data_IF_906776477151
#
_entry.id   IF_906776477151
#
_cell.length_a   1.000
_cell.length_b   1.000
_cell.length_c   1.000
_cell.angle_alpha   90.00
_cell.angle_beta   90.00
_cell.angle_gamma   90.00
#
_symmetry.space_group_name_H-M   'P 1'
#
loop_
_entity.id
_entity.type
_entity.pdbx_description
1 polymer ?
#
# COMPACT_ATOMS: atom_id res chain seq x y z
N UNK A 1 22.74 12.77 20.60
CA UNK A 1 21.62 12.18 19.98
C UNK A 1 20.26 13.73 19.71
N UNK A 2 20.88 13.66 18.08
CA UNK A 2 19.82 14.39 17.25
C UNK A 2 18.75 14.40 17.28
N UNK A 3 17.82 14.63 17.60
CA UNK A 3 16.18 14.19 16.86
C UNK A 3 15.91 15.29 16.48
N UNK A 4 15.41 14.86 15.10
CA UNK A 4 14.99 15.37 14.16
C UNK A 4 13.31 15.14 13.62
N UNK A 5 12.51 16.36 14.29
CA UNK A 5 10.99 16.07 14.04
C UNK A 5 10.25 16.63 12.99
N UNK A 6 10.19 15.89 11.86
CA UNK A 6 9.70 16.42 10.32
C UNK A 6 8.66 15.95 10.82
N UNK A 7 7.86 16.69 10.01
CA UNK A 7 6.52 16.28 9.69
C UNK A 7 6.13 14.97 8.69
N UNK A 8 5.32 14.37 9.27
CA UNK A 8 4.94 12.61 8.72
C UNK A 8 3.95 12.49 7.94
N UNK A 9 3.76 12.53 6.96
CA UNK A 9 2.34 12.10 6.30
C UNK A 9 1.72 10.82 6.12
N UNK A 10 0.80 10.18 6.90
CA UNK A 10 0.76 8.81 6.58
C UNK A 10 -0.80 8.03 6.00
N UNK A 11 -0.56 7.69 4.95
CA UNK A 11 -1.66 7.27 4.61
C UNK A 11 -1.91 5.78 5.39
N UNK A 12 -3.46 5.79 5.51
CA UNK A 12 -4.27 4.81 6.21
C UNK A 12 -5.34 3.90 5.84
N UNK A 13 -4.90 2.38 5.49
CA UNK A 13 -6.40 1.70 4.81
C UNK A 13 -6.44 0.56 5.60
N UNK A 14 -7.62 0.08 6.34
CA UNK A 14 -7.93 -1.10 7.20
C UNK A 14 -8.89 -2.02 6.18
N UNK A 15 -8.29 -3.30 6.03
CA UNK A 15 -9.20 -3.83 5.47
C UNK A 15 -10.14 -4.63 6.54
N UNK A 16 -11.74 -4.86 5.78
CA UNK A 16 -12.87 -5.87 6.87
C UNK A 16 -11.80 -7.29 7.01
N UNK A 17 -12.68 -7.66 8.39
CA UNK A 17 -12.09 -9.42 8.56
C UNK A 17 -12.29 -10.24 7.24
N UNK A 18 -11.79 -11.45 7.24
CA UNK A 18 -11.23 -12.25 6.38
C UNK A 18 -10.10 -12.27 5.06
N UNK A 19 -10.26 -10.97 4.61
CA UNK A 19 -9.30 -10.64 4.22
C UNK A 19 -7.54 -10.65 3.85
N UNK A 20 -7.44 -10.69 5.38
CA UNK A 20 -6.02 -11.41 5.51
C UNK A 20 -5.85 -12.41 5.48
N UNK A 21 -6.86 -13.58 5.85
CA UNK A 21 -6.80 -14.90 5.28
C UNK A 21 -6.40 -15.39 3.88
N UNK A 22 -7.40 -14.13 2.91
CA UNK A 22 -7.16 -14.90 1.71
C UNK A 22 -6.29 -14.07 0.73
N UNK A 23 -5.51 -12.71 1.58
CA UNK A 23 -4.81 -12.23 0.87
C UNK A 23 -3.80 -11.51 2.13
N UNK A 24 -2.97 -12.20 2.34
CA UNK A 24 -2.19 -12.20 3.82
C UNK A 24 -0.57 -11.67 3.26
N UNK A 25 -0.89 -11.33 2.36
CA UNK A 25 0.66 -10.31 1.92
C UNK A 25 0.05 -9.20 0.52
N UNK A 26 -0.86 -9.24 0.84
CA UNK A 26 -1.30 -8.25 -0.17
C UNK A 26 -1.68 -7.19 0.00
N UNK A 27 -1.26 -5.52 -0.14
CA UNK A 27 -1.77 -4.68 0.03
C UNK A 27 -2.64 -3.59 -1.38
N UNK A 28 -3.90 -3.51 -0.95
CA UNK A 28 -4.57 -2.29 -2.04
C UNK A 28 -4.52 -0.94 -2.17
N UNK A 29 -4.13 -0.45 -2.94
CA UNK A 29 -4.85 0.61 -3.60
C UNK A 29 -5.56 0.85 -4.50
N UNK A 30 -6.23 1.85 -4.40
CA UNK A 30 -7.78 2.42 -5.33
C UNK A 30 -6.53 3.48 -6.67
N UNK A 31 -6.84 2.70 -7.78
CA UNK A 31 -6.42 3.06 -8.89
C UNK A 31 -7.38 3.82 -9.54
N UNK A 32 -8.71 3.07 -9.54
CA UNK A 32 -9.78 4.41 -10.45
C UNK A 32 -10.79 4.60 -9.42
N UNK A 33 -11.89 5.97 -10.10
CA UNK A 33 -13.32 6.17 -9.03
C UNK A 33 -13.70 6.10 -10.59
N UNK A 34 -15.68 5.92 -10.28
CA UNK A 34 -16.36 6.32 -11.11
C UNK A 34 -16.42 7.81 -11.54
N UNK A 35 -16.57 8.45 -10.44
CA UNK A 35 -16.26 9.99 -10.68
C UNK A 35 -15.36 10.76 -11.29
N UNK A 36 -14.11 9.94 -11.84
CA UNK A 36 -12.71 10.21 -12.17
C UNK A 36 -12.15 11.06 -11.10
N UNK A 37 -12.19 11.30 -10.30
CA UNK A 37 -11.70 11.91 -8.71
C UNK A 37 -10.17 11.61 -8.63
N UNK A 38 -9.31 12.23 -8.52
CA UNK A 38 -7.78 11.68 -7.79
C UNK A 38 -7.91 10.77 -7.17
N UNK A 39 -7.28 9.72 -7.68
CA UNK A 39 -7.32 8.18 -6.65
C UNK A 39 -6.45 8.09 -5.96
N UNK A 40 -6.32 7.45 -4.93
CA UNK A 40 -5.03 6.84 -3.99
C UNK A 40 -3.68 6.59 -4.22
N UNK A 41 -3.78 6.07 -5.66
CA UNK A 41 -2.91 5.62 -6.32
C UNK A 41 -1.90 6.77 -6.90
N UNK A 42 -2.83 7.39 -8.01
CA UNK A 42 -2.61 9.16 -8.35
C UNK A 42 -2.02 10.08 -7.44
N UNK A 43 -2.57 10.19 -5.90
CA UNK A 43 -2.08 10.88 -5.20
C UNK A 43 -0.21 10.40 -4.81
N UNK A 44 -0.62 9.04 -4.54
CA UNK A 44 1.10 8.42 -3.73
C UNK A 44 2.23 8.39 -4.51
N UNK A 45 1.72 8.75 -6.35
CA UNK A 45 2.80 8.40 -7.30
C UNK A 45 3.49 9.93 -7.27
N UNK A 46 2.26 10.54 -7.24
CA UNK A 46 2.61 12.53 -7.43
C UNK A 46 3.23 12.83 -6.16
N UNK A 47 3.74 12.03 -5.22
CA UNK A 47 4.17 12.58 -4.19
C UNK A 47 3.71 12.47 -2.77
N UNK A 48 2.30 12.26 -2.54
CA UNK A 48 1.84 12.43 -1.43
C UNK A 48 2.23 11.71 -0.71
N UNK A 49 2.26 11.49 0.69
CA UNK A 49 2.77 10.56 1.65
C UNK A 49 3.99 10.26 1.70
N UNK A 50 4.27 10.24 3.12
CA UNK A 50 5.64 9.33 3.15
C UNK A 50 5.66 8.15 3.57
N UNK A 51 4.44 7.32 4.36
CA UNK A 51 4.26 6.39 4.42
C UNK A 51 2.71 5.77 4.91
N UNK A 52 2.50 4.79 4.26
CA UNK A 52 1.09 3.97 4.53
C UNK A 52 0.85 2.71 5.29
N UNK A 53 0.37 3.06 6.53
CA UNK A 53 -0.36 2.17 7.27
C UNK A 53 -1.70 1.08 6.46
N UNK A 54 -1.24 -0.13 6.51
CA UNK A 54 -1.72 -0.97 5.84
C UNK A 54 -2.23 -1.76 6.92
N UNK A 55 -3.63 -2.41 7.12
CA UNK A 55 -3.73 -3.46 7.89
C UNK A 55 -5.00 -4.22 8.20
N UNK A 56 -5.39 -5.58 8.45
CA UNK A 56 -6.53 -6.42 8.63
C UNK A 56 -7.25 -6.33 9.20
N UNK A 57 -8.68 -5.73 9.88
CA UNK A 57 -9.10 -5.95 11.29
C UNK A 57 -8.95 -7.27 11.56
N UNK A 58 -9.17 -7.69 12.63
CA UNK A 58 -9.13 -8.98 13.63
C UNK A 58 -11.02 -9.17 13.26
N UNK A 59 -11.27 -10.57 13.93
CA UNK A 59 -12.51 -11.13 13.46
C UNK A 59 -13.82 -10.32 14.57
N UNK A 60 -13.83 -9.17 15.23
CA UNK A 60 -14.66 -8.44 16.29
C UNK A 60 -14.64 -6.95 16.00
N UNK A 61 -13.50 -6.87 14.45
CA UNK A 61 -13.45 -5.51 14.32
C UNK A 61 -13.06 -4.28 15.78
N UNK A 62 -12.58 -5.08 16.66
CA UNK A 62 -12.11 -3.76 17.51
C UNK A 62 -10.77 -3.74 17.60
N UNK A 63 -10.05 -4.54 16.82
CA UNK A 63 -8.24 -4.71 16.65
C UNK A 63 -7.78 -4.83 15.56
N UNK A 64 -6.63 -5.03 14.95
CA UNK A 64 -6.07 -5.78 13.96
C UNK A 64 -5.56 -7.04 14.22
N UNK A 65 -5.61 -7.74 13.39
CA UNK A 65 -5.31 -9.41 13.06
C UNK A 65 -3.58 -9.51 12.65
N UNK A 66 -3.94 -8.35 11.94
CA UNK A 66 -2.27 -8.44 11.03
C UNK A 66 -2.23 -6.50 10.40
N UNK A 67 -0.58 -5.97 10.39
CA UNK A 67 -0.41 -4.73 9.94
C UNK A 67 0.61 -4.52 9.69
N UNK A 68 1.17 -3.76 8.56
CA UNK A 68 2.14 -3.04 8.01
C UNK A 68 2.67 -1.43 7.72
N UNK A 69 3.53 -0.56 7.85
CA UNK A 69 3.56 0.24 7.99
C UNK A 69 5.16 0.13 6.64
N UNK A 70 4.47 0.85 5.33
CA UNK A 70 4.62 0.90 3.75
C UNK A 70 5.69 2.19 3.85
N UNK A 71 6.77 2.14 3.21
CA UNK A 71 7.37 3.38 2.67
C UNK A 71 7.03 3.98 1.60
N UNK A 72 6.59 4.82 1.50
CA UNK A 72 6.33 5.43 -0.08
C UNK A 72 7.08 5.46 -0.70
N UNK A 73 8.28 6.20 -0.78
CA UNK A 73 9.59 6.19 -1.15
C UNK A 73 9.86 5.48 -2.10
N UNK A 74 10.23 3.87 -1.08
CA UNK A 74 10.17 2.86 -1.45
C UNK A 74 9.70 2.06 -2.53
N UNK A 75 8.27 2.25 -2.20
CA UNK A 75 7.23 1.54 -3.37
C UNK A 75 7.37 2.43 -4.37
N UNK A 76 7.58 3.99 -4.82
CA UNK A 76 7.80 4.47 -5.78
C UNK A 76 8.83 4.47 -6.64
N UNK A 77 9.81 4.62 -5.89
CA UNK A 77 11.52 3.82 -6.19
C UNK A 77 11.06 2.25 -6.83
N UNK A 78 10.47 1.50 -6.04
CA UNK A 78 10.29 0.19 -7.09
C UNK A 78 9.34 0.28 -8.11
N UNK A 79 8.30 0.96 -8.15
CA UNK A 79 7.12 1.40 -9.51
C UNK A 79 8.50 1.82 -10.82
N UNK A 80 9.47 2.99 -10.55
CA UNK A 80 10.13 3.15 -11.77
C UNK A 80 11.23 2.23 -12.12
N UNK A 81 12.07 1.15 -10.66
CA UNK A 81 12.60 0.06 -11.57
C UNK A 81 11.80 -0.73 -12.30
N UNK A 82 10.38 -1.08 -12.07
CA UNK A 82 9.53 -1.88 -12.81
C UNK A 82 9.48 -1.65 -13.62
N UNK A 83 9.47 0.05 -14.25
CA UNK A 83 9.30 0.42 -15.38
C UNK A 83 10.66 0.87 -16.66
N UNK A 84 11.73 0.80 -15.55
CA UNK A 84 12.96 1.34 -16.76
C UNK A 84 13.74 0.03 -16.83
N UNK A 85 13.96 -0.77 -15.36
CA UNK A 85 14.66 -2.13 -15.88
C UNK A 85 14.17 -3.64 -15.84
N UNK A 86 12.40 -3.86 -15.65
CA UNK A 86 11.66 -4.34 -15.51
C UNK A 86 11.66 -5.52 -14.48
N UNK A 87 11.97 -4.81 -13.09
CA UNK A 87 11.92 -5.48 -11.81
C UNK A 87 10.54 -6.07 -11.59
N UNK A 88 10.33 -7.25 -10.93
CA UNK A 88 8.95 -8.34 -11.31
C UNK A 88 8.28 -7.51 -10.12
N UNK A 89 7.60 -6.53 -9.97
CA UNK A 89 6.58 -6.20 -8.90
C UNK A 89 5.54 -7.35 -8.96
N UNK A 90 4.58 -8.20 -8.12
CA UNK A 90 3.73 -9.34 -8.55
C UNK A 90 2.45 -8.12 -7.95
N UNK A 91 1.76 -8.07 -9.07
CA UNK A 91 0.28 -6.94 -8.80
C UNK A 91 -0.72 -7.05 -9.93
N UNK A 92 -1.72 -6.41 -9.81
CA UNK A 92 -2.73 -6.52 -10.69
C UNK A 92 -3.86 -6.09 -10.97
N UNK A 93 -4.66 -5.71 -11.36
CA UNK A 93 -5.74 -5.00 -10.90
C UNK A 93 -7.43 -5.42 -10.45
N UNK A 94 -7.94 -5.06 -9.49
CA UNK A 94 -9.53 -5.49 -9.34
C UNK A 94 -10.09 -4.28 -9.45
N UNK A 95 -11.19 -4.97 -10.24
CA UNK A 95 -12.42 -3.74 -10.69
C UNK A 95 -13.30 -4.28 -9.77
N UNK A 96 -14.15 -3.46 -9.42
CA UNK A 96 -15.29 -3.94 -8.63
C UNK A 96 -16.45 -3.70 -9.44
N UNK A 97 -17.94 -4.00 -8.88
CA UNK A 97 -18.95 -3.70 -9.69
C UNK A 97 -19.73 -1.93 -9.81
N UNK A 98 -19.36 -1.89 -8.49
CA UNK A 98 -19.21 -0.18 -8.32
C UNK A 98 -18.78 1.19 -9.22
N UNK A 99 -17.63 0.37 -10.44
CA UNK A 99 -16.91 1.18 -10.99
C UNK A 99 -15.45 1.68 -10.35
N UNK A 100 -15.10 1.33 -9.26
CA UNK A 100 -13.97 1.58 -8.44
C UNK A 100 -12.85 0.39 -9.00
N UNK A 101 -11.82 0.77 -9.33
CA UNK A 101 -10.84 -0.25 -9.26
C UNK A 101 -9.96 0.10 -8.51
N UNK A 102 -8.96 -1.38 -7.93
CA UNK A 102 -8.22 -1.56 -6.97
C UNK A 102 -6.32 -1.73 -8.00
N UNK A 103 -5.45 -1.27 -7.60
CA UNK A 103 -4.33 -2.03 -8.12
C UNK A 103 -4.02 -3.05 -6.51
N UNK A 104 -3.76 -4.65 -7.03
CA UNK A 104 -2.80 -4.68 -5.68
C UNK A 104 -1.96 -5.21 -6.00
N UNK A 105 -0.76 -5.37 -4.94
CA UNK A 105 0.26 -5.36 -4.91
C UNK A 105 1.43 -6.38 -3.57
N UNK A 106 1.55 -7.83 -3.96
CA UNK A 106 2.19 -8.40 -2.89
C UNK A 106 3.55 -7.70 -2.30
N UNK A 107 3.73 -7.46 -1.16
CA UNK A 107 4.64 -7.00 -0.24
C UNK A 107 6.38 -7.58 -0.34
N UNK A 108 6.47 -8.70 -0.44
CA UNK A 108 7.23 -9.92 -1.05
C UNK A 108 8.12 -9.75 -2.39
N UNK A 109 7.13 -9.23 -3.45
CA UNK A 109 8.07 -8.99 -4.57
C UNK A 109 8.60 -7.83 -4.56
N UNK A 110 8.72 -6.72 -3.58
CA UNK A 110 9.70 -5.79 -3.36
C UNK A 110 10.77 -5.89 -3.34
N UNK A 111 11.94 -5.02 -4.17
CA UNK A 111 13.05 -5.33 -4.07
C UNK A 111 13.53 -5.19 -2.14
N UNK A 112 14.79 -6.37 -2.07
CA UNK A 112 15.28 -5.49 -0.45
C UNK A 112 15.60 -3.96 -0.09
N UNK A 113 16.20 -3.23 -1.18
CA UNK A 113 16.77 -2.46 -1.01
C UNK A 113 15.98 -1.18 -1.38
N UNK A 114 15.76 0.13 -1.45
CA UNK A 114 15.37 0.52 0.30
C UNK A 114 14.14 -0.66 0.61
N UNK A 115 13.73 -1.15 1.33
CA UNK A 115 12.86 -1.66 2.17
C UNK A 115 11.82 -0.92 2.12
N UNK A 116 10.41 -1.43 1.57
CA UNK A 116 9.64 -1.26 1.54
C UNK A 116 9.00 -1.41 2.90
N UNK A 117 8.61 -2.58 4.21
CA UNK A 117 8.27 -2.55 5.55
C UNK A 117 8.97 -1.87 6.06
N UNK A 118 8.40 -1.35 6.86
CA UNK A 118 9.20 -0.28 7.98
C UNK A 118 8.84 -0.62 9.12
N UNK A 119 7.79 -1.41 9.40
CA UNK A 119 7.67 -2.14 10.64
C UNK A 119 6.23 -3.12 10.42
N UNK A 120 5.79 -3.87 11.53
CA UNK A 120 4.43 -4.96 11.33
C UNK A 120 4.33 -5.50 12.29
N UNK A 121 3.12 -6.15 12.53
CA UNK A 121 2.78 -6.44 13.76
C UNK A 121 2.97 -8.32 13.77
#
# INVERSE_FOLDING_TARGET
MMLDARDVRVAARVRRPGYGSRYPFEFTIRSRVASGAETELAKIVNGSGDWMFYGHANEDGRGLAAWWLLDLKAFRAALIRQAANGYRIRSGDQRNADGTCFKWFDIRSFPAEPPLVVARS
#
